data_IF_878223453541
#
_entry.id   IF_878223453541
#
_cell.length_a   1.000
_cell.length_b   1.000
_cell.length_c   1.000
_cell.angle_alpha   90.00
_cell.angle_beta   90.00
_cell.angle_gamma   90.00
#
_symmetry.space_group_name_H-M   'P 1'
#
loop_
_entity.id
_entity.type
_entity.pdbx_description
1 polymer ?
#
# COMPACT_ATOMS: atom_id res chain seq x y z
N UNK A 1 -17.10 -4.05 -5.46
CA UNK A 1 -15.93 -3.81 -6.50
C UNK A 1 -16.22 -2.26 -6.53
N UNK A 2 -16.96 -1.94 -6.86
CA UNK A 2 -18.09 -0.31 -7.07
C UNK A 2 -17.05 0.84 -5.92
N UNK A 3 -17.11 0.42 -4.89
CA UNK A 3 -16.68 1.65 -4.01
C UNK A 3 -15.10 1.60 -4.17
N UNK A 4 -14.11 1.00 -4.77
CA UNK A 4 -12.73 1.24 -4.62
C UNK A 4 -12.87 2.51 -6.00
N UNK A 5 -13.95 3.13 -6.58
CA UNK A 5 -13.96 3.69 -7.52
C UNK A 5 -14.60 5.23 -7.01
N UNK A 6 -15.09 4.94 -5.68
CA UNK A 6 -16.09 5.90 -4.61
C UNK A 6 -15.51 7.27 -4.55
N UNK A 7 -16.39 8.76 -4.96
CA UNK A 7 -15.83 9.68 -5.12
C UNK A 7 -14.91 10.41 -3.48
N UNK A 8 -15.81 9.52 -2.07
CA UNK A 8 -15.22 9.35 -0.83
C UNK A 8 -14.06 9.04 -1.13
N UNK A 9 -12.76 9.44 -0.55
CA UNK A 9 -11.59 8.94 -0.26
C UNK A 9 -11.20 7.99 0.89
N UNK A 10 -12.11 7.75 1.87
CA UNK A 10 -12.19 6.74 2.84
C UNK A 10 -12.93 5.69 2.97
N UNK A 11 -13.73 5.82 1.84
CA UNK A 11 -14.67 4.42 0.97
C UNK A 11 -13.97 3.98 0.20
N UNK A 12 -12.98 4.61 -0.72
CA UNK A 12 -11.80 4.24 -1.69
C UNK A 12 -10.34 3.05 -0.64
N UNK A 13 -10.26 4.03 0.15
CA UNK A 13 -9.40 3.28 0.86
C UNK A 13 -9.68 1.84 1.99
N UNK A 14 -10.93 1.89 2.55
CA UNK A 14 -11.41 1.17 2.99
C UNK A 14 -11.92 -0.19 1.96
N UNK A 15 -12.02 0.16 0.93
CA UNK A 15 -12.52 -0.76 -0.17
C UNK A 15 -11.15 -1.80 -0.65
N UNK A 16 -10.62 -1.20 -0.62
CA UNK A 16 -9.16 -1.41 -1.13
C UNK A 16 -8.68 -2.66 0.15
N UNK A 17 -8.32 -1.55 1.06
CA UNK A 17 -7.98 -2.49 2.52
C UNK A 17 -8.97 -3.66 2.44
N UNK A 18 -10.06 -4.00 1.88
CA UNK A 18 -11.09 -5.30 2.43
C UNK A 18 -11.22 -6.29 1.10
N UNK A 19 -10.24 -5.75 0.18
CA UNK A 19 -9.66 -6.18 -1.25
C UNK A 19 -8.41 -7.20 -0.11
N UNK A 20 -7.76 -6.74 0.02
CA UNK A 20 -6.38 -6.92 0.14
C UNK A 20 -6.31 -7.51 1.54
N UNK A 21 -7.10 -7.92 2.54
CA UNK A 21 -7.77 -8.78 3.69
C UNK A 21 -8.28 -9.97 2.88
N UNK A 22 -9.40 -10.36 1.84
CA UNK A 22 -9.28 -11.19 1.42
C UNK A 22 -8.62 -11.92 0.59
N UNK A 23 -7.61 -11.60 0.05
CA UNK A 23 -6.46 -12.44 -0.35
C UNK A 23 -6.68 -12.73 -1.63
N UNK A 24 -6.35 -14.20 -2.11
CA UNK A 24 -6.01 -14.49 -3.15
C UNK A 24 -7.75 -15.02 -3.55
N UNK A 25 -9.02 -15.22 -2.46
CA UNK A 25 -9.87 -15.36 -3.11
C UNK A 25 -10.74 -14.35 -3.63
N UNK A 26 -10.37 -13.27 -4.01
CA UNK A 26 -10.88 -12.51 -4.31
C UNK A 26 -9.86 -12.05 -5.89
N UNK A 27 -8.77 -12.54 -6.10
CA UNK A 27 -7.80 -11.83 -6.77
C UNK A 27 -8.32 -11.90 -8.03
N UNK A 28 -8.93 -13.07 -8.87
CA UNK A 28 -9.22 -12.69 -10.36
C UNK A 28 -10.36 -11.71 -10.62
N UNK A 29 -11.12 -11.14 -10.40
CA UNK A 29 -11.70 -10.34 -10.22
C UNK A 29 -11.51 -8.75 -9.78
N UNK A 30 -10.92 -8.75 -8.25
CA UNK A 30 -10.21 -7.39 -7.86
C UNK A 30 -9.34 -6.92 -8.44
N UNK A 31 -8.26 -7.78 -9.31
CA UNK A 31 -7.20 -7.21 -10.09
C UNK A 31 -6.95 -6.26 -10.62
N UNK A 32 -7.61 -6.50 -12.05
CA UNK A 32 -7.91 -5.08 -13.00
C UNK A 32 -8.20 -3.79 -12.58
N UNK A 33 -9.14 -4.13 -11.58
CA UNK A 33 -9.84 -3.08 -10.81
C UNK A 33 -8.97 -2.39 -9.85
N UNK A 34 -8.07 -2.92 -9.12
CA UNK A 34 -7.19 -2.18 -8.51
C UNK A 34 -6.10 -1.57 -8.94
N UNK A 35 -5.58 -2.13 -10.53
CA UNK A 35 -4.52 -1.71 -11.40
C UNK A 35 -4.93 -0.57 -12.26
N UNK A 36 -6.75 -0.80 -12.12
CA UNK A 36 -7.45 0.72 -13.16
C UNK A 36 -7.22 1.53 -12.14
N UNK A 37 -7.64 1.83 -10.66
CA UNK A 37 -7.17 2.51 -9.93
C UNK A 37 -5.99 3.32 -9.25
N UNK A 38 -5.44 2.29 -9.60
CA UNK A 38 -3.71 2.89 -8.81
C UNK A 38 -3.33 3.73 -10.13
N UNK A 39 -3.89 3.42 -11.15
CA UNK A 39 -3.09 4.25 -12.84
C UNK A 39 -3.98 5.52 -12.42
N UNK A 40 -5.01 6.03 -11.63
CA UNK A 40 -5.11 7.59 -11.33
C UNK A 40 -5.32 7.84 -9.54
N UNK A 41 -4.88 7.36 -8.92
CA UNK A 41 -5.64 7.57 -7.67
C UNK A 41 -4.07 8.65 -7.55
N UNK A 42 -4.31 9.74 -7.01
CA UNK A 42 -3.40 10.87 -6.30
C UNK A 42 -3.30 10.45 -4.51
N UNK A 43 -4.49 10.76 -3.73
CA UNK A 43 -4.28 10.23 -2.40
C UNK A 43 -3.40 9.56 -2.14
N UNK A 44 -2.60 9.76 -0.94
CA UNK A 44 -1.36 9.26 -0.57
C UNK A 44 -2.01 8.07 0.17
N UNK A 45 -2.67 7.95 0.80
CA UNK A 45 -2.81 6.43 1.69
C UNK A 45 -3.85 5.70 0.93
N UNK A 46 -5.27 6.39 0.13
CA UNK A 46 -5.07 5.38 -0.96
C UNK A 46 -4.12 4.51 -1.78
N UNK A 47 -3.13 5.46 -1.79
CA UNK A 47 -2.30 4.59 -2.83
C UNK A 47 -1.21 3.33 -1.87
N UNK A 48 -0.82 3.91 -0.95
CA UNK A 48 -0.02 2.87 0.23
C UNK A 48 -0.72 1.60 0.11
N UNK A 49 -2.42 1.69 0.34
CA UNK A 49 -3.49 0.81 0.33
C UNK A 49 -3.23 -0.11 -0.68
N UNK A 50 -3.36 0.69 -1.93
CA UNK A 50 -3.44 -0.03 -3.11
C UNK A 50 -2.06 -0.82 -3.61
N UNK A 51 -1.11 -0.44 -2.92
CA UNK A 51 0.21 -1.14 -3.01
C UNK A 51 0.21 -2.27 -2.06
N UNK A 52 -0.35 -2.16 -0.87
CA UNK A 52 -0.31 -3.14 0.08
C UNK A 52 -1.21 -4.32 -0.38
N UNK A 53 -2.87 -3.97 -0.98
CA UNK A 53 -3.36 -4.65 -1.17
C UNK A 53 -2.94 -5.72 -2.52
N UNK A 54 -2.20 -4.61 -3.97
CA UNK A 54 -2.00 -5.33 -4.75
C UNK A 54 -0.65 -6.42 -4.40
N UNK A 55 0.19 -5.77 -3.19
CA UNK A 55 1.62 -7.10 -2.93
C UNK A 55 0.82 -8.27 -2.52
N UNK A 56 -0.44 -8.65 -1.62
CA UNK A 56 -1.56 -9.70 -1.07
C UNK A 56 -1.69 -10.52 -2.01
N UNK A 57 -2.00 -9.73 -3.49
CA UNK A 57 -2.87 -10.60 -4.81
C UNK A 57 -1.50 -10.87 -5.67
N UNK A 58 -0.62 -10.51 -5.61
CA UNK A 58 0.28 -10.32 -6.68
C UNK A 58 1.84 -9.99 -6.28
N UNK A 59 2.24 -10.70 -5.54
CA UNK A 59 3.76 -10.01 -4.70
C UNK A 59 4.71 -9.66 -5.84
N UNK A 60 4.99 -10.88 -6.76
CA UNK A 60 6.06 -10.94 -7.97
C UNK A 60 5.98 -9.52 -8.74
N UNK A 61 4.75 -9.65 -9.41
CA UNK A 61 4.01 -8.62 -9.80
C UNK A 61 4.16 -6.97 -9.39
N UNK A 62 4.13 -6.74 -8.07
CA UNK A 62 3.95 -5.44 -7.36
C UNK A 62 5.30 -5.16 -7.12
N UNK A 63 6.31 -6.11 -7.15
CA UNK A 63 7.83 -5.82 -6.50
C UNK A 63 8.57 -4.52 -7.07
N UNK A 64 8.40 -4.12 -8.59
CA UNK A 64 8.88 -2.78 -9.07
C UNK A 64 8.21 -1.37 -9.01
N UNK A 65 7.38 -1.91 -8.53
CA UNK A 65 5.59 -0.46 -8.16
C UNK A 65 6.57 -0.61 -6.63
N UNK A 66 6.74 -1.74 -5.59
CA UNK A 66 7.04 -1.31 -4.05
C UNK A 66 8.22 -0.39 -4.86
N UNK A 67 9.61 -0.87 -5.05
CA UNK A 67 10.88 -1.01 -4.88
C UNK A 67 11.04 1.15 -5.78
N UNK A 68 9.97 0.96 -6.89
CA UNK A 68 10.19 2.48 -7.15
C UNK A 68 9.28 3.54 -6.23
N UNK A 69 8.54 3.21 -5.36
CA UNK A 69 8.37 4.02 -4.37
C UNK A 69 8.69 3.83 -3.08
N UNK A 70 10.10 3.56 -2.86
CA UNK A 70 10.95 4.16 -1.95
C UNK A 70 11.53 6.01 -1.96
N UNK A 71 11.51 5.78 -3.20
CA UNK A 71 12.05 7.33 -3.64
C UNK A 71 11.68 8.24 -2.63
N UNK A 72 12.08 9.36 -2.86
CA UNK A 72 12.04 10.95 -1.72
C UNK A 72 10.79 11.30 -2.55
N UNK A 73 11.09 10.95 -3.87
CA UNK A 73 9.55 11.65 -4.67
C UNK A 73 8.30 11.03 -4.34
N UNK A 74 8.41 10.49 -3.70
CA UNK A 74 6.86 9.51 -3.39
C UNK A 74 6.85 9.95 -1.76
N UNK A 75 5.12 10.26 -1.36
CA UNK A 75 5.06 10.21 -0.29
C UNK A 75 5.04 9.50 0.57
N UNK A 76 5.11 10.01 2.39
CA UNK A 76 5.79 9.40 3.42
C UNK A 76 4.68 7.93 3.46
N UNK A 77 3.42 8.00 3.63
CA UNK A 77 2.28 7.18 3.24
C UNK A 77 2.98 6.09 2.15
N UNK A 78 3.17 6.35 1.36
CA UNK A 78 3.83 5.55 0.32
C UNK A 78 4.84 4.64 0.69
N UNK A 79 5.66 5.66 0.89
CA UNK A 79 6.98 4.78 1.39
C UNK A 79 7.32 4.10 2.55
N UNK A 80 6.54 3.94 3.36
CA UNK A 80 6.02 3.36 4.25
C UNK A 80 5.52 2.06 3.66
N UNK A 81 4.36 1.70 3.56
CA UNK A 81 3.98 0.79 2.56
C UNK A 81 4.82 0.01 1.56
N UNK A 82 5.58 0.41 0.76
CA UNK A 82 6.76 0.14 0.09
C UNK A 82 7.50 -0.34 0.80
N UNK A 83 8.19 0.22 1.92
CA UNK A 83 9.25 -0.14 2.83
C UNK A 83 8.93 -1.95 2.86
N UNK A 84 7.20 -2.00 3.99
CA UNK A 84 6.80 -2.77 3.98
C UNK A 84 6.49 -4.14 3.07
N UNK A 85 5.96 -3.89 1.77
CA UNK A 85 5.74 -4.44 0.94
C UNK A 85 7.31 -5.32 0.34
N UNK A 86 7.97 -4.44 0.09
CA UNK A 86 9.37 -5.06 0.05
C UNK A 86 10.07 -6.45 0.69
N UNK A 87 10.09 -5.58 2.28
CA UNK A 87 10.04 -6.80 3.71
C UNK A 87 9.31 -8.16 3.43
N UNK A 88 7.86 -7.91 3.30
CA UNK A 88 6.74 -8.76 3.08
C UNK A 88 7.31 -9.62 2.14
N UNK A 89 7.25 -9.29 0.92
CA UNK A 89 7.96 -10.07 -0.61
C UNK A 89 9.27 -10.64 -0.49
N UNK A 90 10.41 -10.65 0.82
CA UNK A 90 11.66 -11.13 0.35
C UNK A 90 12.23 -10.66 -0.57
N UNK A 91 12.25 -9.24 -0.38
CA UNK A 91 13.25 -8.67 -1.36
C UNK A 91 14.45 -7.96 -0.77
N UNK A 92 15.58 -8.25 -2.03
CA UNK A 92 16.67 -7.46 -0.63
C UNK A 92 17.19 -6.67 -0.52
N UNK A 93 17.02 -6.19 1.17
CA UNK A 93 17.75 -5.21 2.05
C UNK A 93 18.59 -4.59 1.23
N UNK A 94 18.90 -3.26 0.65
CA UNK A 94 19.48 -2.09 -0.30
C UNK A 94 19.78 -1.08 0.51
N UNK A 95 20.71 -0.22 -0.12
CA UNK A 95 20.77 0.95 0.60
C UNK A 95 19.29 2.00 0.32
N UNK A 96 18.90 1.60 -0.71
CA UNK A 96 17.42 2.51 -0.87
C UNK A 96 16.42 2.54 0.23
N UNK A 97 16.27 1.00 1.04
CA UNK A 97 15.27 1.14 1.87
C UNK A 97 15.72 1.60 2.89
N UNK A 98 17.39 1.48 3.34
CA UNK A 98 17.69 2.22 4.39
C UNK A 98 17.30 3.64 4.44
N UNK A 99 17.97 4.37 3.36
CA UNK A 99 17.44 5.91 3.13
C UNK A 99 15.80 5.71 3.21
N UNK A 100 15.33 5.27 2.96
CA UNK A 100 13.95 5.08 2.44
C UNK A 100 13.02 5.33 4.43
N UNK A 101 14.10 4.33 4.65
CA UNK A 101 13.56 4.31 6.31
C UNK A 101 14.07 5.38 7.11
N UNK A 102 14.93 5.78 7.32
CA UNK A 102 15.82 7.22 7.84
C UNK A 102 14.85 8.34 7.86
N UNK A 103 14.85 8.33 6.54
CA UNK A 103 13.90 9.99 6.01
C UNK A 103 12.70 9.69 6.31
N UNK A 104 11.68 8.80 6.91
CA UNK A 104 10.81 8.68 7.55
C UNK A 104 11.14 8.67 9.22
N UNK A 105 12.06 9.24 9.38
CA UNK A 105 11.86 9.47 11.22
C UNK A 105 12.15 10.78 11.67
N UNK A 106 11.08 11.17 12.50
CA UNK A 106 10.31 10.31 13.22
C UNK A 106 8.86 9.70 12.98
N UNK A 107 9.06 8.12 13.42
CA UNK A 107 7.81 7.34 12.42
C UNK A 107 6.25 7.76 13.18
N UNK A 108 6.27 8.20 14.27
CA UNK A 108 4.82 8.63 15.39
C UNK A 108 4.13 9.23 14.63
N UNK A 109 4.10 10.21 13.64
CA UNK A 109 2.84 10.52 12.60
C UNK A 109 2.40 9.79 11.74
N UNK A 110 3.08 9.28 11.32
CA UNK A 110 2.59 8.12 10.26
C UNK A 110 1.98 6.54 10.83
N UNK A 111 2.32 6.28 11.62
CA UNK A 111 2.13 4.87 13.13
C UNK A 111 1.28 5.32 13.84
N UNK A 112 0.97 6.24 15.00
CA UNK A 112 0.77 6.85 16.09
C UNK A 112 -0.94 6.22 16.18
N UNK A 113 -1.95 6.26 14.70
CA UNK A 113 -2.81 6.04 14.77
C UNK A 113 -3.13 4.72 13.81
N UNK A 114 -2.00 4.45 13.28
CA UNK A 114 -2.21 3.60 11.85
C UNK A 114 -1.77 1.85 11.98
N UNK A 115 -0.68 2.31 13.13
CA UNK A 115 0.23 0.51 13.24
C UNK A 115 -0.71 -0.32 14.26
N UNK A 116 -1.98 -0.71 14.19
CA UNK A 116 -2.40 -1.69 15.44
C UNK A 116 -1.74 -3.19 14.44
N UNK A 117 -1.03 -4.14 15.31
CA UNK A 117 0.00 -5.49 14.48
C UNK A 117 -1.58 -6.26 14.60
N UNK A 118 -2.55 -5.99 15.11
CA UNK A 118 -3.85 -6.72 14.98
C UNK A 118 -5.11 -6.38 14.01
N UNK A 119 -4.80 -5.72 13.31
CA UNK A 119 -5.33 -4.57 12.47
C UNK A 119 -6.85 -5.15 11.94
N UNK A 120 -7.89 -4.74 12.56
CA UNK A 120 -9.59 -5.06 12.34
C UNK A 120 -10.15 -4.19 11.50
N UNK A 121 -9.46 -3.10 11.18
CA UNK A 121 -9.81 -1.29 10.58
C UNK A 121 -9.05 -0.76 9.30
N UNK A 122 -9.46 -0.19 8.41
CA UNK A 122 -8.65 0.68 7.83
C UNK A 122 -8.06 1.75 8.50
N UNK A 123 -6.79 2.32 7.89
CA UNK A 123 -5.89 3.65 8.10
C UNK A 123 -6.70 4.89 8.23
N UNK A 124 -6.64 5.59 9.27
CA UNK A 124 -7.39 6.94 9.19
C UNK A 124 -6.50 8.26 8.77
#
# INVERSE_FOLDING_TARGET
LASVGHQDRAVRQAAVWAVGVTGAAAAGPAAPVLHDRAAVESDPLVRAELLAAMAKLDPEGTAPAATGALGPDSPPELRIAAVLVCVDSGLPWTRAHHEAVLALLPLDPLVADRFDLSRSEPLH
#
